data_IF_865016961902
#
_entry.id   IF_865016961902
#
_cell.length_a   1.000
_cell.length_b   1.000
_cell.length_c   1.000
_cell.angle_alpha   90.00
_cell.angle_beta   90.00
_cell.angle_gamma   90.00
#
_symmetry.space_group_name_H-M   'P 1'
#
loop_
_entity.id
_entity.type
_entity.pdbx_description
1 polymer ?
#
# COMPACT_ATOMS: atom_id res chain seq x y z
N UNK A 1 -25.05 -18.95 -2.90
CA UNK A 1 -23.80 -18.39 -2.19
C UNK A 1 -22.42 -18.66 -3.26
N UNK A 2 -22.17 -19.44 -4.69
CA UNK A 2 -21.26 -19.81 -5.03
C UNK A 2 -20.24 -18.45 -5.97
N UNK A 3 -21.24 -17.63 -5.75
CA UNK A 3 -20.47 -16.28 -6.81
C UNK A 3 -20.06 -15.30 -5.77
N UNK A 4 -20.33 -15.54 -4.55
CA UNK A 4 -20.23 -14.51 -3.70
C UNK A 4 -18.66 -14.16 -3.33
N UNK A 5 -17.50 -16.17 -3.53
CA UNK A 5 -16.56 -15.37 -3.82
C UNK A 5 -15.57 -15.15 -4.83
N UNK A 6 -16.00 -15.39 -6.10
CA UNK A 6 -15.70 -14.68 -7.15
C UNK A 6 -15.63 -13.30 -7.04
N UNK A 7 -16.79 -12.17 -6.85
CA UNK A 7 -17.03 -11.08 -6.59
C UNK A 7 -16.02 -10.52 -5.68
N UNK A 8 -16.11 -11.20 -4.49
CA UNK A 8 -15.22 -11.14 -3.32
C UNK A 8 -13.98 -10.78 -3.91
N UNK A 9 -13.35 -11.46 -5.00
CA UNK A 9 -11.95 -11.61 -5.41
C UNK A 9 -11.64 -10.33 -6.06
N UNK A 10 -12.76 -10.27 -6.97
CA UNK A 10 -12.69 -9.30 -8.39
C UNK A 10 -12.98 -7.75 -7.34
N UNK A 11 -13.71 -7.49 -6.16
CA UNK A 11 -13.80 -6.68 -5.48
C UNK A 11 -12.60 -5.95 -4.98
N UNK A 12 -12.30 -7.33 -4.28
CA UNK A 12 -10.78 -7.11 -3.07
C UNK A 12 -9.67 -6.72 -4.05
N UNK A 13 -9.71 -7.02 -5.16
CA UNK A 13 -8.40 -6.76 -6.16
C UNK A 13 -7.85 -5.77 -6.63
N UNK A 14 -9.52 -5.15 -7.55
CA UNK A 14 -9.96 -3.43 -7.85
C UNK A 14 -9.01 -2.55 -6.61
N UNK A 15 -9.92 -3.40 -5.34
CA UNK A 15 -9.68 -1.74 -4.21
C UNK A 15 -8.00 -2.25 -3.92
N UNK A 16 -7.17 -3.18 -3.79
CA UNK A 16 -6.08 -3.16 -3.86
C UNK A 16 -5.51 -2.43 -4.83
N UNK A 17 -5.58 -2.43 -6.06
CA UNK A 17 -5.01 -1.64 -7.45
C UNK A 17 -5.80 -0.30 -7.08
N UNK A 18 -6.19 0.20 -6.52
CA UNK A 18 -7.01 1.38 -6.65
C UNK A 18 -6.54 1.83 -5.42
N UNK A 19 -5.98 1.07 -3.92
CA UNK A 19 -5.00 1.18 -3.01
C UNK A 19 -3.93 1.89 -3.49
N UNK A 20 -3.14 1.45 -4.10
CA UNK A 20 -1.74 1.60 -4.40
C UNK A 20 -1.91 3.11 -5.60
N UNK A 21 -3.16 3.23 -5.65
CA UNK A 21 -3.03 4.72 -6.38
C UNK A 21 -2.97 6.04 -5.07
N UNK A 22 -3.71 5.26 -4.04
CA UNK A 22 -3.76 6.35 -3.07
C UNK A 22 -2.85 6.22 -2.05
N UNK A 23 -2.33 5.08 -1.72
CA UNK A 23 -1.40 5.10 -1.00
C UNK A 23 -0.47 5.85 -0.90
N UNK A 24 -0.49 6.58 0.76
CA UNK A 24 0.66 7.99 1.30
C UNK A 24 1.77 7.42 2.08
N UNK A 25 2.57 7.83 1.74
CA UNK A 25 3.89 7.86 2.70
C UNK A 25 3.89 9.19 3.55
N UNK A 26 3.80 9.36 4.59
CA UNK A 26 3.88 10.01 5.49
C UNK A 26 5.35 10.92 5.94
N UNK A 27 5.48 12.27 5.63
CA UNK A 27 6.73 13.07 6.35
C UNK A 27 6.21 13.17 7.80
N UNK A 28 7.31 12.64 8.75
CA UNK A 28 7.37 12.87 9.89
C UNK A 28 8.37 13.91 10.47
N UNK A 29 8.67 15.20 10.11
CA UNK A 29 8.67 16.14 11.05
C UNK A 29 8.38 16.97 11.98
N UNK A 30 9.12 17.33 13.16
CA UNK A 30 8.68 17.97 14.11
C UNK A 30 7.88 19.49 13.86
N UNK A 31 6.96 19.22 13.83
CA UNK A 31 6.02 20.59 13.46
C UNK A 31 5.11 20.91 12.21
N UNK A 32 5.37 19.75 11.67
CA UNK A 32 4.89 20.17 9.85
C UNK A 32 4.81 18.44 9.36
N UNK A 33 3.22 18.51 8.91
CA UNK A 33 3.34 16.97 7.93
C UNK A 33 2.68 17.05 6.92
N UNK A 34 3.30 16.97 6.23
CA UNK A 34 3.45 16.47 4.62
C UNK A 34 3.31 15.78 4.34
N UNK A 35 1.52 15.39 3.33
CA UNK A 35 0.95 13.84 3.57
C UNK A 35 1.31 13.99 1.74
N UNK A 36 1.60 13.18 0.81
CA UNK A 36 1.12 12.89 -0.76
C UNK A 36 1.17 11.44 -1.35
N UNK A 37 0.07 11.34 -1.78
CA UNK A 37 -0.11 10.02 -2.21
C UNK A 37 0.73 9.66 -3.57
N UNK A 38 0.95 8.33 -2.91
CA UNK A 38 2.13 7.41 -4.62
C UNK A 38 1.71 7.85 -5.48
N UNK A 39 0.32 8.09 -6.15
CA UNK A 39 -0.01 8.14 -7.79
C UNK A 39 -0.11 7.13 -8.24
N UNK A 40 0.27 5.89 -7.48
CA UNK A 40 -0.03 4.22 -8.51
C UNK A 40 1.03 4.57 -9.81
N UNK A 41 0.96 3.64 -11.06
CA UNK A 41 1.93 3.44 -11.74
C UNK A 41 2.32 4.47 -12.79
N UNK A 42 1.63 5.83 -12.40
CA UNK A 42 2.17 6.96 -13.00
C UNK A 42 3.56 7.26 -12.88
N UNK A 43 3.65 7.33 -11.25
CA UNK A 43 4.82 7.84 -10.90
C UNK A 43 5.72 6.96 -10.70
N UNK A 44 5.63 5.93 -11.45
CA UNK A 44 6.96 4.53 -11.85
C UNK A 44 7.97 5.16 -12.29
N UNK A 45 8.11 5.77 -13.45
CA UNK A 45 9.04 6.39 -14.37
C UNK A 45 9.74 7.47 -13.19
N UNK A 46 8.50 8.52 -13.11
CA UNK A 46 9.22 9.49 -12.07
C UNK A 46 10.07 9.32 -10.86
N UNK A 47 9.51 8.25 -10.71
CA UNK A 47 10.43 7.45 -9.39
C UNK A 47 11.77 7.10 -9.78
N UNK A 48 11.64 6.30 -10.49
CA UNK A 48 13.17 5.66 -10.97
C UNK A 48 13.96 6.80 -11.32
N UNK A 49 13.41 8.27 -12.21
CA UNK A 49 14.26 9.22 -12.33
C UNK A 49 14.74 9.62 -11.21
N UNK A 50 13.99 9.91 -10.16
CA UNK A 50 14.32 10.87 -8.74
C UNK A 50 15.33 9.85 -8.43
N UNK A 51 15.49 8.79 -8.18
CA UNK A 51 16.39 7.23 -7.61
C UNK A 51 17.92 7.44 -7.84
N UNK A 52 17.88 8.46 -9.69
CA UNK A 52 18.96 8.49 -10.11
C UNK A 52 19.82 9.59 -10.04
N UNK A 53 18.91 10.81 -9.44
CA UNK A 53 19.52 12.03 -9.11
C UNK A 53 20.35 12.19 -8.57
N UNK A 54 20.88 11.93 -7.46
CA UNK A 54 21.98 11.41 -6.25
C UNK A 54 21.62 12.51 -5.19
N UNK A 55 20.25 12.80 -5.16
CA UNK A 55 20.09 13.35 -3.92
C UNK A 55 20.22 12.53 -2.80
N UNK A 56 20.61 13.27 -1.22
CA UNK A 56 20.46 12.26 -0.47
C UNK A 56 19.81 11.13 -0.12
N UNK A 57 18.23 11.20 -0.37
CA UNK A 57 16.91 10.52 -0.38
C UNK A 57 16.45 9.98 -1.50
N UNK A 58 17.17 9.95 -2.53
CA UNK A 58 17.20 9.14 -3.74
C UNK A 58 16.89 7.67 -3.36
N UNK A 59 17.41 7.32 -2.77
CA UNK A 59 17.69 5.23 -2.45
C UNK A 59 16.26 5.58 -2.17
N UNK A 60 15.85 6.02 -1.35
CA UNK A 60 14.34 5.62 -0.69
C UNK A 60 13.52 5.73 -1.90
N UNK A 61 13.21 6.44 -3.21
CA UNK A 61 12.23 6.15 -4.41
C UNK A 61 12.71 4.91 -4.84
N UNK A 62 13.99 4.50 -4.74
CA UNK A 62 14.07 3.13 -5.43
C UNK A 62 13.16 1.99 -4.67
N UNK A 63 13.24 2.33 -2.75
CA UNK A 63 12.29 1.55 -2.37
C UNK A 63 10.49 1.23 -2.78
N UNK A 64 10.53 2.66 -2.52
CA UNK A 64 8.54 3.12 -3.17
C UNK A 64 8.47 2.35 -4.00
N UNK A 65 9.40 2.48 -5.63
CA UNK A 65 8.98 1.95 -6.90
C UNK A 65 8.81 0.16 -6.62
N UNK A 66 9.66 -0.16 -5.88
CA UNK A 66 9.74 -1.65 -6.26
C UNK A 66 8.33 -2.02 -5.25
N UNK A 67 8.30 -1.56 -4.29
CA UNK A 67 6.83 -1.60 -3.12
C UNK A 67 5.81 -1.38 -4.59
N UNK A 68 5.59 -0.38 -4.88
CA UNK A 68 4.58 -0.15 -6.00
C UNK A 68 4.32 -1.20 -6.85
N UNK A 69 5.33 -1.28 -7.55
CA UNK A 69 5.40 -2.62 -8.98
C UNK A 69 4.61 -4.21 -8.07
N UNK A 70 5.45 -4.29 -6.63
CA UNK A 70 5.06 -5.18 -5.94
C UNK A 70 3.44 -4.96 -6.17
N UNK A 71 3.22 -4.33 -5.54
CA UNK A 71 1.67 -3.80 -5.14
C UNK A 71 0.64 -4.16 -6.04
N UNK A 72 1.11 -3.90 -7.65
CA UNK A 72 0.56 -3.79 -8.96
C UNK A 72 0.70 -5.26 -9.29
N UNK A 73 1.53 -5.91 -9.28
CA UNK A 73 1.31 -7.59 -9.47
C UNK A 73 1.12 -8.42 -9.06
N UNK A 74 0.81 -7.78 -7.43
CA UNK A 74 -0.03 -8.50 -6.58
C UNK A 74 -1.52 -8.49 -6.98
N UNK A 75 -1.96 -7.05 -7.38
CA UNK A 75 -3.37 -6.54 -7.72
C UNK A 75 -3.37 -7.33 -8.88
N UNK A 76 -2.69 -7.78 -9.82
CA UNK A 76 -3.38 -8.44 -10.61
C UNK A 76 -3.01 -9.84 -10.88
N UNK A 77 -2.46 -10.89 -9.72
CA UNK A 77 -2.41 -12.08 -9.19
C UNK A 77 -3.96 -11.84 -8.28
N UNK A 78 -4.33 -11.54 -8.01
CA UNK A 78 -5.23 -11.08 -6.98
C UNK A 78 -6.64 -11.34 -8.09
N UNK A 79 -6.45 -10.38 -9.27
CA UNK A 79 -7.68 -10.87 -10.48
C UNK A 79 -7.46 -12.04 -11.13
N UNK A 80 -6.52 -12.49 -11.50
CA UNK A 80 -5.94 -14.08 -11.78
C UNK A 80 -6.76 -14.93 -10.69
N UNK A 81 -6.42 -14.40 -9.69
CA UNK A 81 -7.40 -14.92 -8.18
C UNK A 81 -8.81 -15.40 -8.51
N UNK A 82 -9.30 -14.98 -9.50
CA UNK A 82 -11.20 -15.12 -9.61
C UNK A 82 -11.04 -16.73 -10.53
N UNK A 83 -9.82 -17.07 -11.16
CA UNK A 83 -10.04 -18.71 -11.53
C UNK A 83 -9.01 -19.13 -10.69
N UNK A 84 -8.13 -18.55 -10.21
CA UNK A 84 -7.08 -19.57 -9.51
C UNK A 84 -6.96 -19.24 -7.95
N UNK A 85 -7.02 -20.14 -7.11
CA UNK A 85 -7.39 -19.48 -5.61
C UNK A 85 -5.67 -19.28 -5.23
N UNK A 86 -4.87 -20.23 -5.91
CA UNK A 86 -3.37 -20.16 -4.98
C UNK A 86 -2.67 -18.90 -5.83
N UNK A 87 -3.30 -18.63 -6.65
CA UNK A 87 -3.37 -17.26 -7.46
C UNK A 87 -3.79 -15.88 -6.36
N UNK A 88 -5.07 -16.17 -5.84
CA UNK A 88 -5.82 -14.91 -5.11
C UNK A 88 -4.84 -15.06 -3.71
N UNK A 89 -4.69 -16.32 -3.04
CA UNK A 89 -3.70 -16.13 -1.87
C UNK A 89 -2.26 -15.88 -2.23
N UNK A 90 -1.43 -16.24 -2.86
CA UNK A 90 -0.38 -15.40 -2.70
C UNK A 90 -0.57 -13.95 -3.46
N UNK A 91 -1.13 -13.34 -4.32
CA UNK A 91 -1.81 -12.33 -4.32
C UNK A 91 -1.93 -11.20 -3.58
N UNK A 92 -2.51 -11.31 -2.39
CA UNK A 92 -3.23 -11.13 -1.25
C UNK A 92 -2.04 -10.80 -0.28
N UNK A 93 -1.20 -11.67 -0.03
CA UNK A 93 0.10 -11.38 0.90
C UNK A 93 1.07 -10.85 1.22
N UNK A 94 1.40 -10.21 0.49
CA UNK A 94 2.51 -9.56 0.19
C UNK A 94 1.72 -7.65 0.41
N UNK A 95 0.73 -7.15 -0.23
CA UNK A 95 0.17 -6.43 0.40
C UNK A 95 -1.11 -5.85 1.66
N UNK A 96 -1.35 -7.35 2.13
CA UNK A 96 -1.95 -7.50 3.51
C UNK A 96 -0.75 -7.66 4.19
N UNK A 97 0.54 -7.73 4.67
CA UNK A 97 1.67 -7.61 5.37
C UNK A 97 1.94 -6.49 5.22
N UNK A 98 2.15 -5.69 4.20
CA UNK A 98 2.67 -4.65 4.39
C UNK A 98 1.90 -3.09 4.80
N UNK A 99 0.17 -3.64 4.30
CA UNK A 99 -0.17 -2.71 4.85
C UNK A 99 -0.81 -2.74 6.49
N UNK A 100 -0.58 -4.12 6.93
CA UNK A 100 -0.48 -4.44 8.60
C UNK A 100 0.32 -3.56 9.28
N UNK A 101 1.36 -3.91 8.73
CA UNK A 101 2.68 -3.27 9.15
C UNK A 101 2.82 -1.50 9.21
N UNK A 102 2.06 -1.20 8.16
CA UNK A 102 1.91 0.29 7.90
C UNK A 102 0.86 0.94 9.40
N UNK A 103 -0.18 -0.24 9.20
CA UNK A 103 -1.62 0.20 10.40
C UNK A 103 -0.65 -0.13 12.10
N UNK A 104 -0.09 -1.31 12.21
CA UNK A 104 0.41 -1.30 13.36
C UNK A 104 1.73 0.04 13.58
N UNK A 105 2.27 -0.07 13.05
CA UNK A 105 3.14 1.39 13.00
C UNK A 105 2.47 2.68 13.50
N UNK A 106 1.11 2.86 12.71
CA UNK A 106 0.54 3.87 13.26
C UNK A 106 0.11 3.85 14.72
N UNK A 107 0.02 2.68 15.10
CA UNK A 107 -0.53 2.07 16.72
C UNK A 107 0.70 2.51 17.46
N UNK A 108 2.14 2.86 16.99
CA UNK A 108 3.10 2.65 18.09
C UNK A 108 3.61 1.17 18.18
N UNK A 109 3.05 0.06 17.39
CA UNK A 109 3.44 -1.01 17.35
C UNK A 109 4.40 -1.19 16.35
N UNK A 110 5.89 -1.20 16.63
CA UNK A 110 7.11 -1.32 15.64
C UNK A 110 6.95 -2.63 15.51
N UNK A 111 7.32 -3.50 14.35
CA UNK A 111 7.43 -4.71 13.86
C UNK A 111 8.93 -4.84 13.45
N UNK A 112 9.16 -4.00 13.30
CA UNK A 112 10.90 -3.46 12.52
C UNK A 112 11.74 -2.97 13.38
N UNK A 113 11.11 -2.46 14.46
CA UNK A 113 11.98 -2.32 15.14
C UNK A 113 11.97 0.04 15.04
N UNK A 114 12.59 0.44 16.33
CA UNK A 114 12.64 1.99 15.83
C UNK A 114 12.71 2.63 14.50
N UNK A 115 13.74 2.20 13.84
CA UNK A 115 14.21 2.29 13.30
C UNK A 115 13.72 2.03 11.65
N UNK A 116 13.08 0.93 12.02
CA UNK A 116 11.64 0.37 10.97
C UNK A 116 11.03 1.70 10.35
N UNK A 117 10.20 2.32 11.84
CA UNK A 117 8.92 3.41 11.51
C UNK A 117 9.57 4.32 10.84
N UNK A 118 10.84 4.77 10.88
CA UNK A 118 11.59 5.59 10.08
C UNK A 118 11.76 5.63 8.32
N UNK A 119 11.67 4.43 7.98
CA UNK A 119 11.91 3.36 6.98
C UNK A 119 10.30 3.21 6.51
N UNK A 120 9.28 3.18 6.88
CA UNK A 120 8.31 3.26 6.82
C UNK A 120 7.54 4.35 6.35
N UNK A 121 8.33 5.56 7.07
CA UNK A 121 7.64 7.42 7.00
C UNK A 121 9.00 7.78 6.66
N UNK A 122 9.44 7.79 5.64
CA UNK A 122 10.74 8.04 4.65
C UNK A 122 10.48 9.67 4.51
N UNK A 123 10.95 10.31 5.07
CA UNK A 123 10.91 11.52 4.95
C UNK A 123 12.62 12.29 3.90
N UNK A 124 12.50 13.30 3.18
CA UNK A 124 12.52 14.76 3.19
C UNK A 124 11.66 15.13 2.26
N UNK A 125 10.61 14.90 2.15
CA UNK A 125 9.53 15.66 1.00
C UNK A 125 8.61 14.84 0.27
N UNK A 126 7.44 15.48 -0.48
CA UNK A 126 6.63 14.64 -1.76
C UNK A 126 7.92 13.70 -2.57
N UNK A 127 7.64 12.34 -2.45
CA UNK A 127 8.31 11.74 -3.54
C UNK A 127 7.44 11.95 -4.77
N UNK A 128 6.20 12.62 -4.68
CA UNK A 128 5.51 12.74 -6.12
C UNK A 128 4.45 14.16 -5.50
N UNK A 129 5.09 15.08 -6.32
CA UNK A 129 4.22 16.05 -6.12
C UNK A 129 3.01 15.94 -6.69
N UNK A 130 1.89 16.92 -6.76
CA UNK A 130 0.19 17.31 -6.58
C UNK A 130 -0.48 15.71 -6.78
N UNK A 131 -0.12 14.49 -6.01
CA UNK A 131 -1.10 13.70 -5.74
C UNK A 131 -1.92 13.87 -4.52
N UNK A 132 -2.95 14.52 -4.66
CA UNK A 132 -4.03 14.35 -3.37
C UNK A 132 -3.95 13.29 -2.17
N UNK A 133 -3.35 13.72 -0.93
CA UNK A 133 -3.65 12.87 0.11
C UNK A 133 -4.34 12.69 0.26
N UNK A 134 -5.07 11.43 0.59
CA UNK A 134 -6.18 11.51 1.16
C UNK A 134 -5.57 10.50 2.49
N UNK A 135 -5.49 11.03 3.25
CA UNK A 135 -5.21 10.57 4.76
C UNK A 135 -5.98 10.72 5.49
N UNK A 136 -5.71 10.16 7.17
CA UNK A 136 -6.87 10.31 8.55
C UNK A 136 -5.36 10.89 9.15
N UNK A 137 -5.76 12.05 9.67
CA UNK A 137 -4.80 12.53 10.58
C UNK A 137 -5.79 12.05 12.10
N UNK A 138 -5.85 11.06 13.11
CA UNK A 138 -6.28 10.87 14.27
C UNK A 138 -5.69 11.38 15.19
N UNK A 139 -6.33 12.65 16.23
CA UNK A 139 -5.20 12.89 17.01
C UNK A 139 -4.90 12.12 18.04
N UNK A 140 -4.00 11.85 18.40
CA UNK A 140 -3.51 10.49 19.38
C UNK A 140 -2.84 9.65 18.71
N UNK A 141 -2.76 9.23 17.42
CA UNK A 141 -1.85 8.02 16.23
C UNK A 141 -0.54 9.09 16.47
N UNK A 142 0.12 8.17 15.91
CA UNK A 142 1.76 8.20 15.45
C UNK A 142 1.96 9.62 14.64
N UNK A 143 2.79 10.65 14.96
CA UNK A 143 3.29 12.05 14.13
C UNK A 143 2.95 11.04 12.92
N UNK A 144 2.53 11.53 11.67
CA UNK A 144 2.30 11.29 10.56
C UNK A 144 1.23 10.05 9.58
N UNK A 145 0.12 10.66 10.00
CA UNK A 145 -1.40 9.94 10.35
C UNK A 145 -1.39 8.36 8.49
N UNK A 146 -2.42 8.11 9.14
CA UNK A 146 -2.48 7.10 8.04
C UNK A 146 -2.95 7.47 6.68
N UNK A 147 -2.68 7.04 5.65
CA UNK A 147 -3.43 7.22 4.33
C UNK A 147 -4.54 6.26 3.93
N UNK A 148 -5.38 6.64 3.34
CA UNK A 148 -6.85 5.62 2.92
C UNK A 148 -6.47 4.80 2.23
N UNK A 149 -5.11 5.05 1.00
CA UNK A 149 -4.57 4.04 0.29
C UNK A 149 -4.10 2.78 0.89
N UNK A 150 -3.52 3.23 2.37
CA UNK A 150 -3.24 1.65 3.23
C UNK A 150 -4.25 1.09 3.72
N UNK A 151 -5.38 1.63 4.15
CA UNK A 151 -6.55 1.08 4.64
C UNK A 151 -7.16 0.61 3.68
N UNK A 152 -7.08 0.95 2.19
CA UNK A 152 -7.77 0.34 0.84
C UNK A 152 -7.19 -1.06 0.54
N UNK A 153 -5.86 -0.72 0.78
CA UNK A 153 -5.28 -2.19 0.66
C UNK A 153 -5.57 -3.42 1.62
N UNK A 154 -5.23 -2.62 2.91
CA UNK A 154 -5.91 -3.67 3.41
C UNK A 154 -6.90 -4.86 3.83
N UNK A 155 -7.84 -3.72 3.39
CA UNK A 155 -9.60 -4.50 3.16
C UNK A 155 -9.36 -4.92 1.84
N UNK A 156 -8.96 -4.57 0.62
CA UNK A 156 -8.89 -5.42 -0.41
C UNK A 156 -8.41 -6.69 -0.68
N UNK A 157 -7.15 -6.65 0.39
CA UNK A 157 -6.09 -7.86 0.22
C UNK A 157 -7.29 -9.06 1.56
N UNK A 158 -8.14 -8.54 2.69
CA UNK A 158 -8.74 -8.80 3.42
C UNK A 158 -9.63 -9.80 2.66
N UNK A 159 -10.37 -9.09 1.66
CA UNK A 159 -11.85 -9.43 0.87
C UNK A 159 -10.62 -10.85 0.31
N UNK A 160 -10.13 -10.28 -0.57
CA UNK A 160 -9.32 -11.17 -1.05
C UNK A 160 -8.81 -12.67 -0.65
N UNK A 161 -8.05 -12.44 0.13
CA UNK A 161 -8.14 -13.43 1.59
C UNK A 161 -9.58 -14.65 2.06
N UNK A 162 -10.52 -13.88 2.38
CA UNK A 162 -11.71 -14.42 2.44
C UNK A 162 -12.45 -15.39 1.52
N UNK A 163 -12.22 -14.62 0.08
CA UNK A 163 -12.60 -15.34 -1.00
C UNK A 163 -11.81 -16.14 -0.68
N UNK A 164 -11.06 -17.12 -0.70
CA UNK A 164 -9.93 -18.02 -1.26
C UNK A 164 -10.51 -18.95 -0.01
N UNK A 165 -11.23 -19.24 0.66
CA UNK A 165 -11.90 -20.16 2.08
C UNK A 165 -13.37 -20.02 1.36
N UNK A 166 -14.27 -19.31 0.26
CA UNK A 166 -15.20 -19.28 -0.35
C UNK A 166 -15.69 -20.52 -0.95
N UNK A 167 -16.78 -21.43 -1.09
CA UNK A 167 -17.00 -21.89 -1.92
C UNK A 167 -17.40 -21.02 -3.22
N UNK A 168 -16.71 -21.50 -4.61
CA UNK A 168 -17.32 -21.40 -5.83
C UNK A 168 -17.31 -22.11 -7.17
N UNK A 169 -18.59 -21.66 -7.19
CA UNK A 169 -18.95 -22.76 -8.66
C UNK A 169 -17.51 -22.45 -9.62
N UNK A 170 -17.12 -23.15 -10.62
CA UNK A 170 -16.10 -23.40 -11.49
C UNK A 170 -16.96 -22.32 -12.25
#
# INVERSE_FOLDING_TARGET
MAKAGKILALVGAVLTILGTYLFTLSEIFPGVSYLWGTGGWINIGPLFQYATSGAPDAWQAWIVAIVMIIFLLSGLLMLLGIKSRIAAFFGCLVPLAVATMFILGAFGISVLGAYGIYFLFLGSGPVVLNVFPLTFEYPGLAPGGLGWGTLIIALGSLLVLISVFLTRED
#
